data_IF_659283686041
#
_entry.id   IF_659283686041
#
_cell.length_a   1.000
_cell.length_b   1.000
_cell.length_c   1.000
_cell.angle_alpha   90.00
_cell.angle_beta   90.00
_cell.angle_gamma   90.00
#
_symmetry.space_group_name_H-M   'P 1'
#
loop_
_entity.id
_entity.type
_entity.pdbx_description
1 polymer ?
#
# COMPACT_ATOMS: atom_id res chain seq x y z
N UNK A 1 20.86 0.25 -25.86
CA UNK A 1 20.32 0.99 -24.61
C UNK A 1 20.09 -0.86 -23.95
N UNK A 2 20.47 -0.71 -22.40
CA UNK A 2 20.25 -1.79 -21.97
C UNK A 2 19.02 -1.61 -21.39
N UNK A 3 17.96 -2.28 -21.84
CA UNK A 3 16.58 -2.22 -21.29
C UNK A 3 16.70 -3.33 -19.85
N UNK A 4 16.48 -2.54 -18.91
CA UNK A 4 17.27 -3.11 -17.46
C UNK A 4 16.10 -3.18 -16.77
N UNK A 5 15.19 -4.32 -17.46
CA UNK A 5 13.96 -5.04 -16.83
C UNK A 5 14.56 -4.99 -14.99
N UNK A 6 13.69 -4.24 -14.54
CA UNK A 6 13.26 -4.11 -13.31
C UNK A 6 12.67 -5.26 -12.55
N UNK A 7 13.49 -6.43 -12.37
CA UNK A 7 12.77 -7.62 -11.89
C UNK A 7 11.92 -7.27 -10.49
N UNK A 8 10.44 -7.87 -9.74
CA UNK A 8 9.52 -7.92 -9.00
C UNK A 8 9.88 -8.94 -8.19
N UNK A 9 10.80 -8.39 -7.30
CA UNK A 9 10.75 -9.86 -6.13
C UNK A 9 9.35 -10.06 -5.41
N UNK A 10 8.47 -9.99 -6.06
CA UNK A 10 6.96 -10.41 -5.80
C UNK A 10 6.73 -12.04 -5.51
N UNK A 11 7.62 -12.85 -4.62
CA UNK A 11 7.40 -14.50 -4.18
C UNK A 11 5.77 -14.59 -3.79
N UNK A 12 5.49 -15.18 -4.52
CA UNK A 12 3.68 -15.88 -4.16
C UNK A 12 4.08 -17.59 -3.53
N UNK A 13 3.70 -17.47 -2.67
CA UNK A 13 3.10 -18.49 -1.80
C UNK A 13 2.51 -19.82 -2.45
N UNK A 14 3.22 -21.00 -2.83
CA UNK A 14 2.29 -21.98 -3.41
C UNK A 14 0.92 -22.22 -3.07
N UNK A 15 -0.11 -22.89 -4.18
CA UNK A 15 -1.74 -23.11 -3.94
C UNK A 15 -1.83 -23.81 -2.50
N UNK A 16 -0.60 -24.98 -2.26
CA UNK A 16 -0.77 -25.57 -0.98
C UNK A 16 -0.43 -25.16 0.22
N UNK A 17 0.46 -24.15 0.74
CA UNK A 17 0.24 -23.29 1.52
C UNK A 17 -0.67 -21.72 1.24
N UNK A 18 -1.04 -21.66 0.59
CA UNK A 18 -2.52 -20.88 0.61
C UNK A 18 -3.27 -21.27 1.43
N UNK A 19 -4.04 -22.63 0.62
CA UNK A 19 -4.58 -23.40 1.21
C UNK A 19 -4.47 -23.63 3.02
N UNK A 20 -3.19 -24.07 3.22
CA UNK A 20 -2.88 -24.03 5.02
C UNK A 20 -3.46 -22.80 5.56
N UNK A 21 -2.71 -22.03 4.89
CA UNK A 21 -3.13 -20.30 5.98
C UNK A 21 -4.33 -20.49 5.75
N UNK A 22 -5.35 -20.63 4.81
CA UNK A 22 -6.90 -19.96 4.74
C UNK A 22 -7.33 -20.92 5.75
N UNK A 23 -7.33 -21.92 6.13
CA UNK A 23 -7.71 -23.31 6.77
C UNK A 23 -7.76 -22.78 7.95
N UNK A 24 -6.24 -22.39 8.39
CA UNK A 24 -6.14 -21.70 9.67
C UNK A 24 -6.73 -20.11 10.38
N UNK A 25 -6.64 -19.22 8.99
CA UNK A 25 -7.16 -18.39 9.04
C UNK A 25 -8.48 -18.45 9.73
N UNK A 26 -9.60 -19.20 8.87
CA UNK A 26 -11.03 -19.62 9.29
C UNK A 26 -11.60 -19.84 10.39
N UNK A 27 -10.49 -21.13 10.73
CA UNK A 27 -11.02 -21.79 12.46
C UNK A 27 -10.35 -20.36 13.36
N UNK A 28 -9.64 -19.39 13.41
CA UNK A 28 -9.44 -18.37 14.08
C UNK A 28 -10.05 -17.41 13.95
N UNK A 29 -10.88 -17.27 12.88
CA UNK A 29 -11.44 -15.97 12.20
C UNK A 29 -12.07 -14.85 13.55
N UNK A 30 -12.56 -15.55 14.73
CA UNK A 30 -13.44 -14.51 15.43
C UNK A 30 -12.41 -14.61 16.65
N UNK A 31 -11.11 -14.75 16.95
CA UNK A 31 -10.13 -14.85 17.34
C UNK A 31 -9.70 -13.76 18.16
N UNK A 32 -9.56 -13.51 19.77
CA UNK A 32 -8.37 -12.17 19.59
C UNK A 32 -7.28 -12.32 19.08
N UNK A 33 -6.58 -10.60 19.06
CA UNK A 33 -5.41 -11.12 18.50
C UNK A 33 -4.51 -11.59 19.64
N UNK A 34 -4.63 -11.94 20.70
CA UNK A 34 -3.74 -12.54 21.91
C UNK A 34 -3.75 -14.33 21.52
N UNK A 35 -5.16 -14.53 21.56
CA UNK A 35 -5.51 -16.15 21.42
C UNK A 35 -4.79 -16.62 19.62
N UNK A 36 -4.63 -15.51 18.95
CA UNK A 36 -4.10 -16.22 17.45
C UNK A 36 -2.51 -16.10 17.23
N UNK A 37 -1.77 -15.09 18.31
CA UNK A 37 -0.79 -14.84 18.19
C UNK A 37 -0.24 -17.00 19.49
N UNK A 38 -0.98 -16.80 20.20
CA UNK A 38 -0.31 -18.24 20.85
C UNK A 38 -0.64 -19.37 20.20
N UNK A 39 -1.76 -19.42 19.46
CA UNK A 39 -2.01 -20.59 18.28
C UNK A 39 -1.48 -20.43 17.29
N UNK A 40 -0.91 -19.43 17.02
CA UNK A 40 0.45 -19.37 15.39
C UNK A 40 1.66 -20.00 16.21
N UNK A 41 2.23 -20.41 16.99
CA UNK A 41 3.41 -20.97 17.43
C UNK A 41 3.35 -22.38 17.42
N UNK A 42 1.94 -22.76 18.01
CA UNK A 42 1.66 -24.70 17.77
C UNK A 42 0.89 -24.87 15.92
N UNK A 43 0.62 -23.71 15.43
CA UNK A 43 0.07 -23.83 14.06
C UNK A 43 1.41 -24.25 13.19
N UNK A 44 2.51 -22.94 13.35
CA UNK A 44 3.86 -22.95 12.76
C UNK A 44 4.86 -24.79 12.90
N UNK A 45 4.52 -25.27 14.22
CA UNK A 45 4.98 -26.14 14.41
C UNK A 45 4.85 -27.43 13.52
N UNK A 46 2.91 -27.37 13.70
CA UNK A 46 2.44 -28.50 12.94
C UNK A 46 2.88 -28.54 11.34
N UNK A 47 3.07 -27.48 11.29
CA UNK A 47 2.94 -27.62 9.45
C UNK A 47 4.55 -27.50 8.85
N UNK A 48 5.44 -27.61 9.64
CA UNK A 48 7.08 -27.30 9.98
C UNK A 48 7.76 -27.82 8.25
N UNK A 49 6.73 -28.91 8.13
CA UNK A 49 7.49 -30.28 7.10
C UNK A 49 7.38 -29.11 5.66
N UNK A 50 5.79 -28.69 5.57
CA UNK A 50 5.21 -28.43 4.58
C UNK A 50 6.30 -26.51 3.85
N UNK A 51 5.85 -26.04 5.67
CA UNK A 51 6.69 -24.35 5.66
C UNK A 51 8.26 -24.38 4.91
N UNK A 52 9.22 -25.68 6.01
CA UNK A 52 10.48 -25.63 4.81
C UNK A 52 10.99 -26.22 3.91
N UNK A 53 9.90 -27.16 3.20
CA UNK A 53 9.56 -27.08 1.64
C UNK A 53 9.37 -25.74 0.93
N UNK A 54 8.53 -24.91 1.59
CA UNK A 54 8.14 -24.06 0.63
C UNK A 54 9.05 -22.62 0.72
N UNK A 55 10.08 -22.63 2.12
CA UNK A 55 11.13 -21.95 2.21
C UNK A 55 12.14 -22.03 1.18
N UNK A 56 12.47 -23.61 1.00
CA UNK A 56 13.36 -23.77 -0.25
C UNK A 56 13.44 -23.46 -1.48
N UNK A 57 11.52 -23.74 -1.86
CA UNK A 57 11.37 -23.20 -2.88
C UNK A 57 11.40 -21.50 -3.44
N UNK A 58 11.08 -20.82 -2.26
CA UNK A 58 11.09 -19.15 -2.45
C UNK A 58 12.36 -18.71 -2.62
N UNK A 59 13.03 -19.77 -1.46
CA UNK A 59 15.37 -19.09 -1.58
C UNK A 59 15.77 -19.42 -2.83
N UNK A 60 15.42 -20.53 -3.67
CA UNK A 60 15.43 -21.03 -4.87
C UNK A 60 15.07 -19.95 -5.69
N UNK A 61 13.85 -19.40 -5.68
CA UNK A 61 13.42 -17.99 -6.26
C UNK A 61 14.08 -16.40 -6.25
N UNK A 62 15.04 -16.49 -5.63
CA UNK A 62 15.79 -15.50 -4.37
C UNK A 62 14.74 -14.64 -3.34
N UNK A 63 14.06 -15.37 -2.63
CA UNK A 63 13.44 -14.47 -1.42
C UNK A 63 14.56 -14.81 -0.26
N UNK A 64 15.02 -13.89 0.47
CA UNK A 64 15.36 -13.73 1.60
C UNK A 64 15.13 -13.44 2.85
N UNK A 65 13.63 -12.89 2.90
CA UNK A 65 13.03 -12.75 4.22
C UNK A 65 12.61 -14.06 5.07
N UNK A 66 12.18 -13.79 5.98
CA UNK A 66 11.79 -14.17 7.21
C UNK A 66 10.62 -15.05 6.89
N UNK A 67 10.57 -16.55 6.50
CA UNK A 67 9.35 -17.40 6.15
C UNK A 67 7.84 -17.22 7.13
N UNK A 68 8.61 -16.97 8.60
CA UNK A 68 7.55 -17.50 9.74
C UNK A 68 6.91 -16.13 9.65
N UNK A 69 7.56 -14.74 9.82
CA UNK A 69 7.02 -13.72 9.56
C UNK A 69 6.03 -13.32 8.49
N UNK A 70 6.28 -14.00 7.15
CA UNK A 70 6.04 -13.95 5.73
C UNK A 70 4.44 -14.45 6.35
N UNK A 71 4.28 -15.73 6.91
CA UNK A 71 3.14 -16.66 7.27
C UNK A 71 2.40 -15.74 8.02
N UNK A 72 2.53 -15.19 9.20
CA UNK A 72 2.15 -14.89 10.56
C UNK A 72 1.07 -13.76 9.36
N UNK A 73 1.97 -12.82 8.13
CA UNK A 73 1.03 -11.43 7.82
C UNK A 73 -0.02 -12.11 6.74
N UNK A 74 -0.06 -13.21 6.32
CA UNK A 74 -0.62 -13.55 5.38
C UNK A 74 -1.89 -14.16 5.96
N UNK A 75 -2.14 -14.76 7.39
CA UNK A 75 -3.04 -15.31 7.92
C UNK A 75 -3.60 -14.10 8.46
N UNK A 76 -2.98 -13.16 9.01
CA UNK A 76 -3.55 -11.74 9.37
C UNK A 76 -4.28 -10.93 8.44
N UNK A 77 -4.19 -11.13 6.86
CA UNK A 77 -4.29 -10.90 5.26
C UNK A 77 -6.14 -11.49 5.45
N UNK A 78 -5.83 -12.52 5.48
CA UNK A 78 -7.01 -13.44 4.96
C UNK A 78 -8.05 -13.44 6.67
N UNK A 79 -7.65 -13.54 8.09
CA UNK A 79 -8.36 -13.17 8.76
C UNK A 79 -8.82 -12.04 8.99
N UNK A 80 -7.92 -10.82 8.73
CA UNK A 80 -8.66 -9.85 9.05
C UNK A 80 -9.53 -9.01 7.43
N UNK A 81 -8.60 -9.31 6.73
CA UNK A 81 -9.43 -8.66 5.20
C UNK A 81 -9.87 -9.43 4.10
N UNK A 82 -9.74 -10.37 4.19
CA UNK A 82 -10.80 -11.33 3.26
C UNK A 82 -12.10 -12.16 3.75
N UNK A 83 -11.84 -12.73 4.88
CA UNK A 83 -12.97 -13.60 5.67
C UNK A 83 -13.89 -12.65 6.03
N UNK A 84 -13.25 -11.35 6.80
CA UNK A 84 -14.36 -10.42 7.55
C UNK A 84 -15.32 -10.16 6.61
N UNK A 85 -14.81 -9.81 5.22
CA UNK A 85 -15.63 -9.11 4.22
C UNK A 85 -16.30 -10.59 3.52
N UNK A 86 -16.44 -11.77 3.72
CA UNK A 86 -17.13 -13.02 3.23
C UNK A 86 -18.48 -13.06 4.15
N UNK A 87 -18.24 -12.93 5.46
CA UNK A 87 -19.21 -12.80 6.73
C UNK A 87 -19.58 -11.65 6.71
N UNK A 88 -19.42 -10.67 6.29
CA UNK A 88 -20.18 -9.39 6.39
C UNK A 88 -21.04 -8.76 5.40
N UNK A 89 -21.34 -10.08 5.09
CA UNK A 89 -23.08 -10.01 3.72
C UNK A 89 -24.27 -9.83 4.71
N UNK A 90 -24.18 -9.33 5.91
CA UNK A 90 -25.23 -9.77 6.65
C UNK A 90 -25.03 -7.94 7.74
N UNK A 91 -25.61 -6.87 7.76
CA UNK A 91 -25.96 -5.89 8.21
C UNK A 91 -24.91 -4.84 8.94
N UNK A 92 -23.43 -5.42 9.12
CA UNK A 92 -22.68 -4.93 9.50
C UNK A 92 -21.92 -4.09 8.43
N UNK A 93 -22.08 -4.84 6.98
CA UNK A 93 -20.97 -4.03 6.10
C UNK A 93 -21.42 -2.35 6.01
N UNK A 94 -23.04 -2.42 6.24
CA UNK A 94 -23.73 -0.88 6.13
C UNK A 94 -22.97 -0.15 6.77
N UNK A 95 -22.28 -0.13 8.07
CA UNK A 95 -21.74 1.13 8.87
C UNK A 95 -20.02 1.18 7.90
N UNK A 96 -19.16 0.07 7.72
CA UNK A 96 -17.90 0.01 7.73
C UNK A 96 -18.16 -0.12 6.33
N UNK A 97 -18.44 -0.70 5.45
CA UNK A 97 -18.29 -0.02 3.85
C UNK A 97 -19.07 1.47 3.86
N UNK A 98 -20.11 2.17 4.71
CA UNK A 98 -20.12 3.37 4.48
C UNK A 98 -19.08 4.22 4.81
N UNK A 99 -18.28 3.87 5.89
CA UNK A 99 -17.26 4.41 6.28
C UNK A 99 -15.60 4.22 4.86
N UNK A 100 -15.92 3.12 4.32
CA UNK A 100 -14.82 3.05 2.72
C UNK A 100 -15.33 4.13 2.15
N UNK A 101 -16.81 4.07 1.70
CA UNK A 101 -17.60 4.93 0.92
C UNK A 101 -17.31 6.31 0.80
N UNK A 102 -17.06 6.60 2.25
CA UNK A 102 -17.20 8.03 2.28
C UNK A 102 -15.26 8.59 3.18
N UNK A 103 -15.21 7.80 2.88
CA UNK A 103 -13.19 8.20 2.48
C UNK A 103 -13.18 8.74 1.21
N UNK A 104 -14.04 9.99 0.81
CA UNK A 104 -13.98 10.98 0.07
C UNK A 104 -12.56 11.57 -0.14
N UNK A 105 -11.83 10.98 -1.23
CA UNK A 105 -10.42 10.44 -1.71
C UNK A 105 -10.38 12.25 -2.33
N UNK A 106 -9.53 12.73 -1.34
CA UNK A 106 -9.99 14.18 -1.33
C UNK A 106 -8.61 14.11 -2.36
N UNK A 107 -8.88 14.20 -3.84
CA UNK A 107 -8.19 14.61 -4.66
C UNK A 107 -7.25 15.89 -5.04
N UNK A 108 -5.91 15.77 -5.82
CA UNK A 108 -5.42 16.97 -6.11
C UNK A 108 -6.37 17.48 -7.35
N UNK A 109 -5.77 18.57 -7.60
CA UNK A 109 -5.84 19.23 -8.97
C UNK A 109 -5.50 18.73 -9.64
N UNK A 110 -6.01 18.42 -11.49
CA UNK A 110 -5.99 17.74 -12.39
C UNK A 110 -4.65 18.57 -13.25
N UNK A 111 -4.65 19.78 -12.86
CA UNK A 111 -3.19 20.82 -13.34
C UNK A 111 -1.84 20.23 -12.82
N UNK A 112 -2.27 19.97 -11.20
CA UNK A 112 -1.16 19.42 -10.19
C UNK A 112 -0.48 18.37 -10.87
N UNK A 113 -1.88 17.43 -11.23
CA UNK A 113 -1.14 15.83 -12.13
C UNK A 113 -0.70 15.91 -13.00
N UNK A 114 -1.24 16.50 -14.17
CA UNK A 114 -0.62 17.04 -15.45
C UNK A 114 0.64 17.37 -15.75
N UNK A 115 0.99 18.26 -14.64
CA UNK A 115 2.40 18.86 -14.46
C UNK A 115 3.28 18.35 -13.65
N UNK A 116 3.27 16.93 -12.68
CA UNK A 116 3.83 15.91 -12.56
C UNK A 116 3.97 14.58 -13.75
N UNK A 117 3.32 14.78 -13.98
CA UNK A 117 3.06 13.91 -15.12
C UNK A 117 4.23 14.08 -16.18
N UNK A 118 4.16 15.24 -16.58
CA UNK A 118 4.69 16.33 -17.89
C UNK A 118 6.25 16.04 -17.02
N UNK A 119 6.34 16.69 -15.71
CA UNK A 119 7.37 16.45 -15.00
C UNK A 119 8.71 15.31 -15.09
N UNK A 120 8.19 14.30 -14.68
CA UNK A 120 8.44 13.15 -14.59
C UNK A 120 8.94 12.29 -15.87
N UNK A 121 8.49 12.59 -17.05
CA UNK A 121 8.26 11.89 -18.16
C UNK A 121 9.64 12.54 -18.73
N UNK A 122 9.73 13.92 -18.67
CA UNK A 122 11.32 14.77 -19.31
C UNK A 122 11.90 14.82 -18.53
N UNK A 123 12.24 14.32 -17.47
CA UNK A 123 13.30 14.11 -16.20
C UNK A 123 13.91 12.30 -16.53
N UNK A 124 12.38 11.85 -17.08
CA UNK A 124 12.79 9.93 -17.21
C UNK A 124 13.68 10.15 -18.64
N UNK A 125 14.06 11.20 -19.46
CA UNK A 125 14.89 11.31 -20.60
C UNK A 125 16.62 11.35 -20.46
N UNK A 126 16.49 11.88 -19.40
CA UNK A 126 17.95 11.97 -18.52
C UNK A 126 18.51 10.17 -17.90
N UNK A 127 20.08 10.44 -18.52
CA UNK A 127 20.57 9.11 -17.92
C UNK A 127 20.70 8.51 -16.73
N UNK A 128 20.46 9.28 -15.87
CA UNK A 128 20.80 9.03 -14.21
C UNK A 128 19.59 9.70 -13.84
N UNK A 129 18.16 9.26 -14.28
CA UNK A 129 16.98 9.45 -13.78
C UNK A 129 16.45 8.28 -12.17
N UNK A 130 16.43 9.10 -11.11
CA UNK A 130 15.84 8.18 -10.04
C UNK A 130 14.84 8.98 -9.62
N UNK A 131 13.34 8.19 -9.68
CA UNK A 131 12.32 8.96 -8.81
C UNK A 131 12.81 9.49 -7.81
N UNK A 132 13.34 9.08 -6.45
CA UNK A 132 13.24 9.77 -5.16
C UNK A 132 14.42 11.09 -5.81
N UNK A 133 15.67 11.30 -6.48
CA UNK A 133 16.11 12.35 -7.17
C UNK A 133 14.80 13.60 -7.44
N UNK A 134 14.08 12.87 -8.81
CA UNK A 134 12.92 13.39 -9.54
C UNK A 134 11.99 13.86 -8.19
N UNK A 135 11.77 13.26 -7.47
CA UNK A 135 10.94 13.72 -6.27
C UNK A 135 11.25 15.36 -5.44
N UNK A 136 12.69 15.09 -5.38
CA UNK A 136 13.28 16.36 -4.55
C UNK A 136 13.31 17.41 -5.25
N UNK A 137 13.72 17.25 -6.59
CA UNK A 137 13.98 18.39 -8.25
C UNK A 137 12.32 18.85 -8.11
N UNK A 138 11.14 18.26 -7.63
CA UNK A 138 9.97 18.38 -8.06
C UNK A 138 9.55 19.55 -6.87
N UNK A 139 9.85 19.20 -5.27
CA UNK A 139 9.37 20.06 -4.06
C UNK A 139 10.54 21.50 -4.21
N UNK A 140 11.74 21.18 -5.32
CA UNK A 140 12.82 22.24 -5.32
C UNK A 140 12.20 23.60 -6.42
N UNK A 141 11.11 23.12 -7.44
CA UNK A 141 10.60 23.54 -8.68
C UNK A 141 9.35 24.88 -8.38
N UNK A 142 10.01 26.01 -8.24
CA UNK A 142 9.23 27.03 -8.27
C UNK A 142 7.70 27.31 -8.72
N UNK A 143 7.49 27.01 -10.28
CA UNK A 143 6.71 26.86 -10.84
C UNK A 143 5.52 25.60 -9.71
N UNK A 144 5.52 24.57 -9.18
CA UNK A 144 4.95 23.89 -8.75
C UNK A 144 4.71 24.34 -7.21
N UNK A 145 5.86 24.78 -6.75
CA UNK A 145 5.22 25.15 -5.37
C UNK A 145 4.08 26.55 -5.80
N UNK A 146 4.49 27.15 -6.79
CA UNK A 146 3.00 28.65 -6.81
C UNK A 146 1.68 27.71 -7.04
N UNK A 147 1.57 26.39 -7.68
CA UNK A 147 0.81 25.89 -8.29
C UNK A 147 -0.18 24.92 -7.01
N UNK A 148 1.13 24.83 -5.85
CA UNK A 148 0.27 24.27 -4.47
C UNK A 148 -0.31 25.55 -3.69
N UNK A 149 0.68 26.74 -3.81
CA UNK A 149 0.08 28.31 -2.68
C UNK A 149 -1.55 27.99 -2.91
N UNK A 150 -2.39 27.98 -3.99
CA UNK A 150 -3.72 28.26 -4.08
C UNK A 150 -4.23 26.42 -3.52
N UNK A 151 -3.34 25.61 -4.04
CA UNK A 151 -4.19 24.59 -3.96
C UNK A 151 -4.44 23.55 -2.77
N UNK A 152 -2.81 23.80 -1.82
CA UNK A 152 -2.92 23.55 -0.48
C UNK A 152 -4.15 23.62 0.49
N UNK A 153 -3.72 25.14 0.95
CA UNK A 153 -5.11 25.38 1.81
C UNK A 153 -6.35 24.78 1.40
N UNK A 154 -6.71 24.69 0.38
CA UNK A 154 -8.40 23.77 -0.14
C UNK A 154 -8.11 22.47 0.14
N UNK A 155 -6.68 21.46 0.05
CA UNK A 155 -7.14 20.28 0.24
C UNK A 155 -7.24 20.13 1.78
N UNK A 156 -6.22 21.24 2.51
CA UNK A 156 -5.95 21.19 3.92
C UNK A 156 -7.29 21.43 4.79
N UNK A 157 -8.20 22.32 3.93
CA UNK A 157 -9.71 22.47 4.42
C UNK A 157 -10.30 21.46 4.36
N UNK A 158 -10.59 20.74 3.30
CA UNK A 158 -11.55 19.82 3.17
C UNK A 158 -10.88 18.84 4.25
N UNK A 159 -9.50 18.41 4.22
CA UNK A 159 -9.09 16.95 4.99
C UNK A 159 -9.47 17.43 6.65
N UNK A 160 -9.10 18.77 7.40
CA UNK A 160 -9.63 19.48 8.38
C UNK A 160 -10.95 19.03 8.68
N UNK A 161 -12.17 19.12 7.63
CA UNK A 161 -13.42 18.60 7.57
C UNK A 161 -13.33 17.53 7.63
N UNK A 162 -13.29 16.94 6.79
CA UNK A 162 -12.79 15.18 7.34
C UNK A 162 -12.63 14.45 8.68
N UNK A 163 -11.44 15.07 9.59
CA UNK A 163 -11.21 14.48 10.46
C UNK A 163 -11.93 14.90 11.66
N UNK A 164 -12.35 16.12 11.57
CA UNK A 164 -13.48 17.01 12.45
C UNK A 164 -14.54 15.98 12.31
N UNK A 165 -15.32 15.32 10.80
CA UNK A 165 -16.30 15.10 11.08
C UNK A 165 -16.32 13.14 11.45
N UNK A 166 -14.94 12.59 11.73
CA UNK A 166 -14.33 11.73 12.14
C UNK A 166 -14.20 11.91 13.74
N UNK A 167 -14.67 12.71 13.99
CA UNK A 167 -14.13 12.98 15.79
C UNK A 167 -12.78 12.30 15.80
N UNK A 168 -11.36 12.62 14.74
CA UNK A 168 -10.37 12.81 15.20
C UNK A 168 -9.85 14.45 15.34
N UNK A 169 -8.71 14.67 16.19
CA UNK A 169 -8.00 15.48 16.32
C UNK A 169 -6.57 14.89 15.75
N UNK A 170 -6.60 16.27 15.41
CA UNK A 170 -4.87 16.12 14.59
C UNK A 170 -4.16 17.63 15.04
N UNK A 171 -2.88 17.70 15.40
CA UNK A 171 -2.07 18.74 15.51
C UNK A 171 -1.65 19.39 13.99
N UNK A 172 -1.53 20.61 13.89
CA UNK A 172 -0.81 21.14 12.27
C UNK A 172 0.31 20.62 11.75
N UNK A 173 1.03 19.99 12.66
CA UNK A 173 2.36 18.91 12.29
C UNK A 173 2.08 17.79 11.52
N UNK A 174 0.81 17.27 12.14
CA UNK A 174 0.51 15.68 11.88
C UNK A 174 -0.13 16.06 10.74
N UNK A 175 -1.08 17.56 10.62
CA UNK A 175 -1.64 17.67 8.99
C UNK A 175 -1.00 17.82 7.95
N UNK A 176 0.21 18.61 7.89
CA UNK A 176 1.71 19.12 7.45
C UNK A 176 2.06 18.08 7.02
N UNK A 177 2.58 16.58 8.11
CA UNK A 177 2.90 15.80 7.58
C UNK A 177 2.06 14.23 6.71
N UNK A 178 0.57 14.62 6.70
CA UNK A 178 -0.25 14.06 5.98
C UNK A 178 0.04 15.00 4.23
N UNK A 179 -0.15 16.17 4.58
CA UNK A 179 0.00 16.87 3.07
C UNK A 179 1.66 17.07 2.34
N UNK A 180 2.43 16.10 3.21
CA UNK A 180 4.08 15.97 2.61
C UNK A 180 3.72 14.62 1.94
N UNK A 181 3.45 13.26 2.88
CA UNK A 181 2.90 12.21 2.63
C UNK A 181 2.30 11.96 1.24
N UNK A 182 0.80 13.20 1.15
CA UNK A 182 0.57 13.02 -0.14
C UNK A 182 0.61 13.68 -1.08
N UNK A 183 1.45 14.43 -1.49
CA UNK A 183 1.92 14.72 -2.47
C UNK A 183 3.53 13.86 -2.87
N UNK A 184 4.47 12.90 -1.99
CA UNK A 184 5.14 11.80 -1.89
C UNK A 184 4.15 10.62 -2.98
N UNK A 185 3.31 10.31 -2.08
CA UNK A 185 2.27 9.06 -2.81
C UNK A 185 1.75 9.01 -3.94
N UNK A 186 1.51 10.40 -4.42
CA UNK A 186 0.73 10.83 -5.74
C UNK A 186 2.15 10.97 -6.64
N UNK A 187 3.43 11.10 -6.03
CA UNK A 187 4.20 11.13 -7.50
C UNK A 187 4.81 10.18 -7.68
N UNK A 188 5.16 9.07 -6.39
CA UNK A 188 5.40 7.85 -6.91
C UNK A 188 4.20 7.33 -7.61
N UNK A 189 2.83 7.25 -7.55
CA UNK A 189 1.77 6.59 -7.97
C UNK A 189 1.63 6.99 -9.66
N UNK A 190 1.82 7.83 -9.57
CA UNK A 190 1.96 8.62 -11.10
C UNK A 190 3.51 8.35 -11.77
N UNK A 191 4.64 8.23 -11.20
CA UNK A 191 5.63 7.51 -11.80
C UNK A 191 5.49 6.15 -12.27
N UNK A 192 5.00 5.09 -11.42
CA UNK A 192 4.73 3.62 -11.79
C UNK A 192 3.40 3.63 -12.52
N UNK A 193 2.49 4.36 -12.93
CA UNK A 193 1.24 4.79 -14.04
C UNK A 193 2.26 4.62 -14.95
N UNK A 194 2.61 5.96 -15.10
CA UNK A 194 3.26 6.40 -16.48
C UNK A 194 4.67 4.99 -16.83
N UNK A 195 5.44 4.25 -15.92
CA UNK A 195 6.43 3.18 -16.14
C UNK A 195 5.24 1.99 -16.62
N UNK A 196 4.46 1.52 -16.44
CA UNK A 196 3.61 0.81 -16.55
C UNK A 196 2.90 0.60 -17.96
N UNK A 197 2.35 2.18 -17.74
CA UNK A 197 1.76 2.60 -19.69
C UNK A 197 2.94 2.11 -20.55
N UNK A 198 3.48 2.77 -20.10
CA UNK A 198 4.96 2.66 -21.53
C UNK A 198 5.29 1.26 -21.83
N UNK A 199 5.16 0.21 -21.21
CA UNK A 199 5.87 -1.03 -21.45
C UNK A 199 4.55 -1.60 -22.28
N UNK A 200 3.53 -1.36 -22.79
CA UNK A 200 2.24 -1.60 -23.15
C UNK A 200 2.20 -0.83 -24.71
N UNK A 201 3.50 0.22 -24.67
CA UNK A 201 3.13 0.73 -26.15
C UNK A 201 4.73 0.59 -27.01
#
# INVERSE_FOLDING_TARGET
MADTEKKTYRHKFSPEINTIIQDFSQVHLYDSKSILKEQYDGFWESNIDSFMREKNRLEMNGFQNDLKNAIFRSIKYYHIKKLKKSSENTEQQTEQKRNQETRDYIKLNKFIIQWIDTFIINSMKEKNFKPSKNYESILQNQEFMNLLQDEKPKIINKYKKFITQNNEDKTDNEIEDWWVFKIKKTHKNRYFSIMNNKKNT
#
